data_IF_757302585288
#
_entry.id   IF_757302585288
#
_cell.length_a   1.000
_cell.length_b   1.000
_cell.length_c   1.000
_cell.angle_alpha   90.00
_cell.angle_beta   90.00
_cell.angle_gamma   90.00
#
_symmetry.space_group_name_H-M   'P 1'
#
loop_
_entity.id
_entity.type
_entity.pdbx_description
1 polymer ?
#
# COMPACT_ATOMS: atom_id res chain seq x y z
N UNK A 1 15.95 -10.94 -19.23
CA UNK A 1 16.25 -9.78 -18.90
C UNK A 1 15.53 -9.25 -18.36
N UNK A 2 15.45 -9.34 -16.96
CA UNK A 2 13.98 -9.62 -15.93
C UNK A 2 14.53 -7.77 -16.26
N UNK A 3 13.68 -6.95 -16.66
CA UNK A 3 13.43 -5.53 -16.04
C UNK A 3 12.73 -5.40 -14.81
N UNK A 4 13.49 -5.55 -13.58
CA UNK A 4 12.79 -5.20 -12.55
C UNK A 4 12.16 -4.09 -12.15
N UNK A 5 10.97 -3.69 -12.41
CA UNK A 5 10.55 -2.14 -13.07
C UNK A 5 9.30 -2.31 -11.94
N UNK A 6 9.61 -2.80 -10.75
CA UNK A 6 8.06 -3.16 -10.26
C UNK A 6 8.38 -2.84 -8.45
N UNK A 7 7.72 -2.45 -7.42
CA UNK A 7 7.91 -1.97 -6.24
C UNK A 7 7.49 -3.50 -5.46
N UNK A 8 8.06 -3.55 -3.74
CA UNK A 8 7.81 -4.37 -2.91
C UNK A 8 6.89 -4.19 -1.58
N UNK A 9 5.54 -4.09 -2.25
CA UNK A 9 4.60 -3.16 -1.34
C UNK A 9 4.10 -3.94 -0.25
N UNK A 10 4.12 -3.70 1.32
CA UNK A 10 3.29 -4.22 2.20
C UNK A 10 3.27 -3.33 3.33
N UNK A 11 2.32 -3.83 3.69
CA UNK A 11 1.60 -3.12 5.23
C UNK A 11 1.79 -3.95 6.35
N UNK A 12 2.38 -3.62 7.24
CA UNK A 12 2.65 -3.98 8.50
C UNK A 12 1.29 -3.68 9.44
N UNK A 13 0.75 -5.04 10.28
CA UNK A 13 -0.35 -5.04 10.45
C UNK A 13 -0.35 -4.67 12.03
N UNK A 14 0.81 -4.87 12.81
CA UNK A 14 1.19 -4.73 13.96
C UNK A 14 1.01 -2.93 14.31
N UNK A 15 1.26 -2.24 13.42
CA UNK A 15 1.12 -0.64 13.53
C UNK A 15 -0.18 -0.03 12.32
N UNK A 16 -0.67 -1.01 11.62
CA UNK A 16 -1.81 -0.28 10.90
C UNK A 16 -2.76 -0.09 11.81
N UNK A 17 -3.77 0.88 11.28
CA UNK A 17 -4.97 1.37 12.26
C UNK A 17 -6.42 1.92 11.75
N UNK A 18 -5.99 0.80 10.73
CA UNK A 18 -7.33 0.98 9.84
C UNK A 18 -8.09 2.25 9.38
N UNK A 19 -6.81 3.16 9.08
CA UNK A 19 -7.35 5.01 8.33
C UNK A 19 -8.48 4.54 7.27
N UNK A 20 -7.83 3.67 6.39
CA UNK A 20 -8.32 3.90 5.26
C UNK A 20 -7.81 4.68 4.21
N UNK A 21 -6.84 5.20 4.61
CA UNK A 21 -6.41 6.59 3.71
C UNK A 21 -5.83 5.51 2.32
N UNK A 22 -5.12 4.37 2.88
CA UNK A 22 -4.11 4.10 1.45
C UNK A 22 -5.37 3.25 0.33
N UNK A 23 -6.57 2.81 0.89
CA UNK A 23 -7.50 2.37 -0.28
C UNK A 23 -8.24 3.40 -0.57
N UNK A 24 -8.11 5.04 -0.09
CA UNK A 24 -9.06 5.83 -0.91
C UNK A 24 -7.96 6.33 -1.89
N UNK A 25 -6.92 6.62 -1.48
CA UNK A 25 -5.54 6.97 -2.40
C UNK A 25 -4.87 6.10 -3.84
N UNK A 26 -5.07 4.97 -3.11
CA UNK A 26 -5.01 4.01 -4.18
C UNK A 26 -5.67 2.37 -3.86
N UNK A 27 -7.22 2.47 -4.37
CA UNK A 27 -8.06 1.54 -4.03
C UNK A 27 -7.32 -0.18 -5.06
N UNK A 28 -6.30 0.33 -5.75
CA UNK A 28 -6.15 -0.93 -6.79
C UNK A 28 -4.71 -1.75 -6.18
N UNK A 29 -4.67 -0.81 -4.84
CA UNK A 29 -3.13 -1.09 -4.39
C UNK A 29 -3.70 -2.14 -2.83
N UNK A 30 -4.43 -1.23 -2.44
CA UNK A 30 -4.91 -2.06 -1.30
C UNK A 30 -6.17 -1.86 -0.67
N UNK A 31 -7.16 -2.41 0.52
CA UNK A 31 -8.35 -2.92 0.38
C UNK A 31 -8.24 -3.03 2.45
N UNK A 32 -9.12 -2.46 2.84
CA UNK A 32 -9.85 -2.30 4.06
C UNK A 32 -10.51 -3.62 4.11
N UNK A 33 -9.57 -4.97 4.82
CA UNK A 33 -10.23 -5.94 5.40
C UNK A 33 -11.54 -6.20 6.23
N UNK A 34 -11.56 -7.08 6.63
CA UNK A 34 -12.66 -6.99 7.67
C UNK A 34 -12.51 -7.33 8.91
N UNK A 35 -11.15 -7.66 9.17
CA UNK A 35 -10.33 -7.20 10.45
C UNK A 35 -9.83 -5.85 10.47
N UNK A 36 -10.72 -4.46 9.98
CA UNK A 36 -10.27 -3.47 9.91
C UNK A 36 -8.94 -2.79 9.45
N UNK A 37 -8.17 -3.92 9.35
CA UNK A 37 -6.76 -3.71 8.83
C UNK A 37 -6.33 -3.43 7.13
N UNK A 38 -5.69 -2.94 6.70
CA UNK A 38 -5.25 -2.39 5.39
C UNK A 38 -4.38 -3.99 5.16
N UNK A 39 -5.19 -4.61 3.69
CA UNK A 39 -4.54 -5.75 3.17
C UNK A 39 -3.95 -5.03 1.69
N UNK A 40 -2.45 -5.67 1.01
CA UNK A 40 -2.01 -5.66 -0.19
C UNK A 40 -2.84 -6.21 -1.00
N UNK A 41 -3.48 -5.79 -2.11
CA UNK A 41 -4.07 -6.16 -3.53
C UNK A 41 -2.70 -6.85 -4.65
N UNK A 42 -1.58 -5.84 -5.03
CA UNK A 42 -0.80 -6.08 -5.97
C UNK A 42 0.53 -6.01 -4.86
N UNK A 43 1.39 -6.72 -4.27
CA UNK A 43 2.68 -6.57 -3.50
C UNK A 43 3.79 -6.46 -4.36
N UNK A 44 4.01 -6.65 -5.94
CA UNK A 44 4.78 -6.13 -6.75
C UNK A 44 4.17 -5.23 -7.85
N UNK A 45 3.66 -4.15 -7.45
CA UNK A 45 2.99 -2.79 -8.88
C UNK A 45 4.01 -2.56 -9.12
N UNK A 46 3.65 -2.05 -10.92
CA UNK A 46 4.87 -1.60 -11.46
C UNK A 46 5.22 0.19 -11.33
N UNK A 47 6.02 0.74 -11.71
CA UNK A 47 6.34 2.05 -11.36
C UNK A 47 4.72 2.75 -12.01
N UNK A 48 4.13 3.11 -12.70
CA UNK A 48 2.81 3.24 -13.31
C UNK A 48 1.84 3.70 -11.74
N UNK A 49 2.52 3.06 -10.67
CA UNK A 49 1.60 2.83 -9.24
C UNK A 49 2.70 4.32 -8.47
N UNK A 50 3.65 3.85 -8.66
CA UNK A 50 5.16 4.76 -7.61
C UNK A 50 4.20 6.11 -7.37
N UNK A 51 3.90 7.39 -7.68
CA UNK A 51 2.68 8.68 -7.25
C UNK A 51 1.81 7.73 -6.18
N UNK A 52 1.06 7.06 -6.55
CA UNK A 52 0.11 6.23 -5.54
C UNK A 52 0.46 6.00 -4.47
N UNK A 53 1.90 5.10 -4.34
CA UNK A 53 2.39 4.26 -3.43
C UNK A 53 2.83 5.33 -2.67
N UNK A 54 3.46 5.87 -2.91
CA UNK A 54 4.10 7.48 -2.32
C UNK A 54 3.36 8.50 -1.44
N UNK A 55 2.01 8.64 -1.99
CA UNK A 55 1.14 8.95 -1.47
C UNK A 55 0.05 8.38 0.09
N UNK A 56 -0.10 7.01 -0.39
CA UNK A 56 -0.57 6.50 0.10
C UNK A 56 0.71 6.26 1.80
N UNK A 57 1.63 5.72 1.50
CA UNK A 57 2.29 5.91 2.42
C UNK A 57 2.90 7.34 3.31
N UNK A 58 2.86 8.13 2.40
CA UNK A 58 2.75 9.98 2.98
C UNK A 58 1.68 9.70 3.73
N UNK A 59 0.46 9.77 3.66
CA UNK A 59 -0.99 9.75 4.49
C UNK A 59 -1.15 9.00 5.16
N UNK A 60 -0.21 8.13 5.16
CA UNK A 60 -0.46 7.09 6.71
C UNK A 60 0.21 7.31 8.21
N UNK A 61 -0.74 7.83 8.92
CA UNK A 61 -0.32 8.89 10.22
C UNK A 61 0.87 7.65 10.91
N UNK A 62 0.70 5.83 10.76
CA UNK A 62 1.76 4.99 11.40
C UNK A 62 2.73 4.55 10.64
N UNK A 63 2.62 4.96 9.66
CA UNK A 63 3.63 4.59 8.35
C UNK A 63 3.59 2.81 8.34
N UNK A 64 2.61 2.23 8.13
CA UNK A 64 2.43 0.71 8.69
C UNK A 64 2.88 0.66 6.73
N UNK A 65 3.35 1.26 5.66
CA UNK A 65 2.91 1.04 4.40
C UNK A 65 4.77 1.56 3.99
N UNK A 66 5.34 -0.13 3.43
CA UNK A 66 6.59 -0.02 2.59
C UNK A 66 6.25 -0.75 1.40
N UNK A 67 7.19 0.18 0.24
CA UNK A 67 7.42 -0.47 -0.85
C UNK A 67 8.71 -0.75 -1.54
#
# INVERSE_FOLDING_TARGET
MSNSTEFNLKVDPEICQGTAYCERVAPKLFVIGENSFADVIKPNPGLEYEEQIIEAATLCPTRAITY
#
